data_IF_279903211231
#
_entry.id   IF_279903211231
#
_cell.length_a   1.000
_cell.length_b   1.000
_cell.length_c   1.000
_cell.angle_alpha   90.00
_cell.angle_beta   90.00
_cell.angle_gamma   90.00
#
_symmetry.space_group_name_H-M   'P 1'
#
loop_
_entity.id
_entity.type
_entity.pdbx_description
1 polymer ?
#
# COMPACT_ATOMS: atom_id res chain seq x y z
N UNK A 1 -26.48 -6.56 -2.47
CA UNK A 1 -25.59 -7.49 -3.14
C UNK A 1 -24.16 -7.24 -2.35
N UNK A 2 -23.16 -8.44 -2.49
CA UNK A 2 -22.12 -8.47 -1.93
C UNK A 2 -21.02 -8.26 -3.01
N UNK A 3 -20.19 -7.44 -2.66
CA UNK A 3 -18.72 -6.83 -3.26
C UNK A 3 -17.79 -7.29 -2.45
N UNK A 4 -16.71 -8.40 -3.21
CA UNK A 4 -15.72 -9.21 -2.68
C UNK A 4 -14.08 -8.90 -3.28
N UNK A 5 -13.29 -8.44 -2.45
CA UNK A 5 -12.03 -7.88 -2.49
C UNK A 5 -11.00 -9.09 -3.49
N UNK A 6 -10.61 -9.75 -4.15
CA UNK A 6 -10.10 -10.59 -4.16
C UNK A 6 -8.95 -10.24 -4.95
N UNK A 7 -8.66 -8.88 -4.87
CA UNK A 7 -7.56 -8.42 -5.51
C UNK A 7 -5.91 -9.22 -4.75
N UNK A 8 -5.52 -9.19 -3.95
CA UNK A 8 -4.79 -9.85 -3.16
C UNK A 8 -4.80 -11.59 -2.87
N UNK A 9 -5.93 -12.26 -3.82
CA UNK A 9 -5.78 -13.52 -3.72
C UNK A 9 -5.89 -14.43 -4.68
N UNK A 10 -5.11 -13.98 -5.80
CA UNK A 10 -4.18 -14.75 -6.32
C UNK A 10 -2.61 -14.92 -6.09
N UNK A 11 -1.84 -15.43 -6.80
CA UNK A 11 -0.77 -16.42 -6.94
C UNK A 11 -0.21 -15.31 -8.15
N UNK A 12 0.65 -14.51 -7.84
CA UNK A 12 0.71 -13.49 -9.03
C UNK A 12 2.01 -14.37 -9.83
N UNK A 13 1.52 -14.11 -11.47
CA UNK A 13 2.37 -15.03 -12.59
C UNK A 13 3.01 -14.03 -13.21
N UNK A 14 3.74 -14.33 -14.31
CA UNK A 14 4.93 -13.57 -14.84
C UNK A 14 3.95 -12.87 -16.44
N UNK A 15 2.76 -13.43 -16.90
CA UNK A 15 2.21 -13.30 -17.69
C UNK A 15 0.64 -13.12 -17.30
N UNK A 16 0.13 -14.13 -16.22
CA UNK A 16 -1.05 -14.11 -15.86
C UNK A 16 -1.14 -14.85 -14.36
N UNK A 17 -1.72 -14.25 -13.73
CA UNK A 17 -1.98 -14.33 -12.03
C UNK A 17 -3.16 -15.47 -12.42
N UNK A 18 -2.60 -16.45 -11.40
CA UNK A 18 -3.59 -18.23 -10.97
C UNK A 18 -4.25 -17.96 -9.64
N UNK A 19 -5.58 -18.65 -9.53
CA UNK A 19 -5.81 -18.53 -8.09
C UNK A 19 -5.35 -20.34 -7.62
N UNK A 20 -4.78 -20.10 -6.35
CA UNK A 20 -4.48 -21.13 -5.62
C UNK A 20 -5.77 -21.55 -5.25
N UNK A 21 -6.02 -23.72 -5.06
CA UNK A 21 -6.87 -24.11 -3.85
C UNK A 21 -7.66 -23.18 -2.92
N UNK A 22 -6.38 -22.46 -1.80
CA UNK A 22 -6.56 -21.86 -0.75
C UNK A 22 -7.42 -20.86 -1.41
N UNK A 23 -6.88 -19.75 -2.59
CA UNK A 23 -7.65 -18.56 -2.92
C UNK A 23 -8.75 -18.98 -3.08
N UNK A 24 -9.23 -20.20 -3.58
CA UNK A 24 -10.60 -20.83 -4.30
C UNK A 24 -11.29 -20.05 -3.15
N UNK A 25 -10.67 -21.69 -2.11
CA UNK A 25 -11.50 -21.30 -0.80
C UNK A 25 -11.70 -20.26 -0.05
N UNK A 26 -10.79 -19.16 -0.04
CA UNK A 26 -11.45 -18.37 0.61
C UNK A 26 -12.12 -17.60 -0.14
N UNK A 27 -12.45 -17.19 -1.28
CA UNK A 27 -13.34 -16.90 -2.51
C UNK A 27 -14.45 -16.75 -1.90
N UNK A 28 -14.64 -18.63 -1.96
CA UNK A 28 -15.89 -19.19 -1.58
C UNK A 28 -16.40 -19.14 -0.34
N UNK A 29 -15.56 -19.03 0.51
CA UNK A 29 -16.33 -18.81 2.16
C UNK A 29 -16.83 -17.33 2.29
N UNK A 30 -16.34 -16.32 1.74
CA UNK A 30 -17.07 -15.02 1.61
C UNK A 30 -18.13 -15.10 1.23
N UNK A 31 -18.32 -15.87 -0.18
CA UNK A 31 -19.35 -16.01 -0.81
C UNK A 31 -20.58 -16.31 0.20
N UNK A 32 -20.19 -17.65 0.48
CA UNK A 32 -20.94 -18.18 1.39
C UNK A 32 -21.69 -18.18 2.70
N UNK A 33 -20.25 -17.28 3.53
CA UNK A 33 -20.78 -16.36 4.52
C UNK A 33 -21.85 -15.23 4.44
N UNK A 34 -21.57 -14.39 3.26
CA UNK A 34 -22.93 -13.44 2.87
C UNK A 34 -22.59 -12.25 3.69
N UNK A 35 -21.75 -11.88 4.81
CA UNK A 35 -20.93 -11.17 5.56
C UNK A 35 -20.68 -9.77 5.34
N UNK A 36 -20.30 -9.03 5.97
CA UNK A 36 -19.41 -7.34 5.92
C UNK A 36 -17.86 -8.20 6.71
N UNK A 37 -16.43 -8.05 5.73
CA UNK A 37 -15.34 -8.39 6.21
C UNK A 37 -14.00 -7.45 6.07
N UNK A 38 -13.50 -6.59 6.51
CA UNK A 38 -13.00 -5.42 6.61
C UNK A 38 -11.66 -5.62 5.85
N UNK A 39 -11.64 -4.71 4.89
CA UNK A 39 -10.82 -4.59 3.18
C UNK A 39 -10.64 -5.73 2.25
N UNK A 40 -12.25 -6.69 2.67
CA UNK A 40 -12.25 -7.91 1.77
C UNK A 40 -13.43 -7.99 1.39
N UNK A 41 -14.54 -7.53 1.88
CA UNK A 41 -16.28 -8.52 1.50
C UNK A 41 -16.97 -6.84 1.89
N UNK A 42 -17.79 -6.77 1.53
CA UNK A 42 -19.45 -6.00 2.17
C UNK A 42 -20.41 -6.02 1.20
N UNK A 43 -21.40 -6.34 2.28
CA UNK A 43 -22.42 -6.57 1.96
C UNK A 43 -23.29 -5.20 1.33
N UNK A 44 -23.65 -4.66 0.75
CA UNK A 44 -24.21 -3.29 -0.12
C UNK A 44 -25.89 -3.65 -0.37
N UNK A 45 -26.71 -2.50 0.11
CA UNK A 45 -28.04 -2.01 -0.40
C UNK A 45 -28.01 -1.68 -1.39
N UNK A 46 -29.59 -1.91 -2.42
CA UNK A 46 -29.46 -1.83 -3.81
C UNK A 46 -30.02 -0.31 -3.55
N UNK A 47 -30.02 0.32 -2.72
CA UNK A 47 -30.20 1.68 -2.70
C UNK A 47 -28.80 2.61 -2.58
N UNK A 48 -27.93 2.09 -2.15
CA UNK A 48 -26.73 3.24 -1.87
C UNK A 48 -25.88 2.58 -3.54
N UNK A 49 -26.16 1.00 -4.19
CA UNK A 49 -25.78 1.32 -5.44
C UNK A 49 -26.83 2.30 -6.38
N UNK A 50 -28.16 2.42 -6.23
CA UNK A 50 -28.32 3.85 -6.91
C UNK A 50 -27.75 5.05 -6.89
N UNK A 51 -27.70 5.33 -5.61
CA UNK A 51 -27.15 6.52 -5.30
C UNK A 51 -25.91 6.60 -6.00
N UNK A 52 -25.28 5.60 -6.40
CA UNK A 52 -23.64 5.40 -6.99
C UNK A 52 -23.42 5.52 -8.46
N UNK A 53 -24.91 5.44 -8.87
CA UNK A 53 -25.55 5.21 -10.46
C UNK A 53 -25.24 4.30 -10.87
N UNK A 54 -25.50 3.02 -9.97
CA UNK A 54 -25.12 1.96 -10.88
C UNK A 54 -23.38 1.61 -10.49
N UNK A 55 -22.69 2.15 -10.47
CA UNK A 55 -21.54 1.68 -10.86
C UNK A 55 -20.71 1.22 -9.69
N UNK A 56 -20.52 -0.23 -9.98
CA UNK A 56 -19.81 -1.23 -9.73
C UNK A 56 -18.11 -1.89 -8.95
N UNK A 57 -17.94 -0.20 -9.41
CA UNK A 57 -16.13 -0.36 -9.09
C UNK A 57 -16.09 -0.49 -7.71
N UNK A 58 -14.84 -1.69 -7.58
CA UNK A 58 -14.81 -2.53 -5.49
C UNK A 58 -14.86 -1.14 -4.84
N UNK A 59 -13.71 -0.19 -5.39
CA UNK A 59 -12.86 1.07 -4.59
C UNK A 59 -14.22 1.85 -3.93
N UNK A 60 -15.34 1.52 -4.15
CA UNK A 60 -16.29 2.58 -4.11
C UNK A 60 -16.84 1.73 -2.75
N UNK A 61 -16.95 0.57 -2.53
CA UNK A 61 -17.70 -0.06 -1.46
C UNK A 61 -16.83 -1.01 -0.46
N UNK A 62 -15.61 -1.15 -0.76
CA UNK A 62 -15.11 -1.82 0.10
C UNK A 62 -13.60 -1.11 0.05
N UNK A 63 -13.21 -1.02 1.37
CA UNK A 63 -11.94 0.29 1.58
C UNK A 63 -10.49 -0.82 1.20
N UNK A 64 -9.82 -0.49 -0.03
CA UNK A 64 -8.97 -1.08 -0.37
C UNK A 64 -7.39 -0.65 -0.47
N UNK A 65 -7.65 0.77 0.23
CA UNK A 65 -6.36 1.48 0.84
C UNK A 65 -5.87 0.97 1.97
N UNK A 66 -4.59 0.52 2.29
CA UNK A 66 -3.70 -0.27 3.58
C UNK A 66 -3.88 1.23 4.26
N UNK A 67 -3.76 1.17 5.51
CA UNK A 67 -3.82 2.63 6.98
C UNK A 67 -2.62 2.65 6.32
N UNK A 68 -2.52 3.80 5.66
CA UNK A 68 -0.78 4.27 5.80
C UNK A 68 -0.65 4.11 7.40
N UNK A 69 0.73 3.63 7.67
CA UNK A 69 1.26 3.23 9.04
C UNK A 69 1.20 4.70 9.52
N UNK A 70 0.61 5.12 10.74
CA UNK A 70 1.07 7.02 11.15
C UNK A 70 2.22 6.84 11.55
N UNK A 71 2.54 7.38 10.47
CA UNK A 71 4.45 8.11 10.24
C UNK A 71 4.01 9.32 11.80
N UNK A 72 4.97 8.72 12.67
CA UNK A 72 5.61 9.48 13.63
C UNK A 72 6.42 10.63 12.96
N UNK A 73 5.92 11.77 12.50
CA UNK A 73 6.93 12.72 11.92
C UNK A 73 7.89 13.24 12.48
N UNK A 74 7.59 13.13 14.15
CA UNK A 74 8.67 13.63 14.57
C UNK A 74 9.66 12.72 15.07
N UNK A 75 9.56 11.52 15.02
CA UNK A 75 10.55 10.56 14.85
C UNK A 75 11.45 10.79 13.88
N UNK A 76 10.61 11.14 12.62
CA UNK A 76 11.30 11.20 10.80
C UNK A 76 11.81 12.30 10.73
N UNK A 77 11.81 13.49 11.31
CA UNK A 77 12.39 14.71 11.22
C UNK A 77 13.71 14.36 12.07
N UNK A 78 14.10 13.75 13.44
CA UNK A 78 15.12 12.99 13.98
C UNK A 78 15.75 12.62 13.24
N UNK A 79 15.00 11.78 12.25
CA UNK A 79 16.21 11.12 11.64
C UNK A 79 17.02 11.80 9.99
N UNK A 80 15.81 12.92 9.84
CA UNK A 80 16.45 13.90 8.82
C UNK A 80 17.57 14.19 8.95
N UNK A 81 16.97 14.58 10.52
CA UNK A 81 18.49 15.65 11.21
C UNK A 81 20.03 14.87 11.24
N UNK A 82 19.76 13.54 11.72
CA UNK A 82 21.17 12.58 11.85
C UNK A 82 21.60 12.53 10.36
N UNK A 83 20.75 12.14 9.03
CA UNK A 83 21.02 11.94 8.02
C UNK A 83 22.08 13.05 7.39
N UNK A 84 21.56 14.16 7.64
CA UNK A 84 21.80 15.89 7.12
C UNK A 84 22.99 16.31 8.06
N UNK A 85 23.76 15.65 9.29
CA UNK A 85 24.96 15.48 9.94
C UNK A 85 25.64 14.90 9.41
N UNK A 86 25.32 13.61 9.10
CA UNK A 86 26.45 12.76 8.32
C UNK A 86 26.45 13.10 6.98
N UNK A 87 25.94 13.39 6.12
CA UNK A 87 26.10 14.03 4.95
C UNK A 87 26.90 15.93 5.03
N UNK A 88 26.97 16.19 5.69
CA UNK A 88 27.77 17.39 5.90
C UNK A 88 29.17 16.81 6.13
N UNK A 89 29.67 15.75 7.44
CA UNK A 89 30.43 15.32 7.94
C UNK A 89 31.01 14.84 6.53
N UNK A 90 30.35 13.98 5.86
CA UNK A 90 31.18 13.05 4.49
C UNK A 90 31.60 14.08 3.37
N UNK A 91 30.53 14.93 3.20
CA UNK A 91 30.83 16.47 2.80
C UNK A 91 32.15 17.25 2.90
N UNK A 92 32.09 17.58 4.28
CA UNK A 92 33.28 18.28 4.72
C UNK A 92 34.31 17.44 4.45
N UNK A 93 34.79 16.09 4.68
CA UNK A 93 36.06 15.40 4.04
C UNK A 93 36.19 14.83 2.54
N UNK A 94 35.44 14.85 2.19
CA UNK A 94 35.35 14.83 0.25
C UNK A 94 36.01 16.40 -0.01
N UNK A 95 35.35 17.25 0.63
CA UNK A 95 35.85 18.59 0.00
C UNK A 95 37.73 18.96 0.76
N UNK A 96 37.80 18.36 1.84
CA UNK A 96 39.60 17.85 2.59
C UNK A 96 40.12 17.59 1.26
N UNK A 97 39.51 16.40 0.81
CA UNK A 97 40.60 15.30 -0.12
C UNK A 97 40.57 16.44 -1.20
N UNK A 98 39.86 16.70 -1.99
CA UNK A 98 39.51 17.69 -2.99
C UNK A 98 40.47 19.11 -2.94
N UNK A 99 41.10 19.26 -1.89
CA UNK A 99 41.56 20.34 -1.35
C UNK A 99 43.50 19.73 -1.70
N UNK A 100 43.39 18.55 -0.83
CA UNK A 100 44.80 17.90 -0.90
C UNK A 100 45.01 17.39 -2.42
N UNK A 101 44.08 17.01 -3.53
CA UNK A 101 44.19 16.56 -4.30
C UNK A 101 44.88 18.01 -5.69
N UNK A 102 44.47 19.18 -5.06
CA UNK A 102 44.75 20.21 -6.02
C UNK A 102 43.98 20.19 -6.73
N UNK A 103 41.89 20.26 -6.01
CA UNK A 103 41.25 20.82 -7.05
C UNK A 103 40.47 21.68 -6.29
N UNK A 104 40.91 22.67 -5.34
CA UNK A 104 40.26 23.37 -4.76
C UNK A 104 40.56 24.95 -5.54
N UNK A 105 40.07 25.16 -6.65
CA UNK A 105 40.31 26.96 -7.12
C UNK A 105 38.72 26.75 -7.77
#
# INVERSE_FOLDING_TARGET
MLFVNGAEEMVEGKNQNTLSEANVQRLAEAFLAFENEERFARVVDLAEIEKNDFNLNIARYVQTAEEEEQIDVAAEVQVLKELLEKRDHVEAKMLGFLEELGYGS
#
